data_IF_563042692145
#
_entry.id   IF_563042692145
#
_cell.length_a   1.000
_cell.length_b   1.000
_cell.length_c   1.000
_cell.angle_alpha   90.00
_cell.angle_beta   90.00
_cell.angle_gamma   90.00
#
_symmetry.space_group_name_H-M   'P 1'
#
loop_
_entity.id
_entity.type
_entity.pdbx_description
1 polymer ?
#
# COMPACT_ATOMS: atom_id res chain seq x y z
N UNK A 1 -22.88 5.20 -35.78
CA UNK A 1 -22.10 5.73 -35.14
C UNK A 1 -21.74 4.34 -33.86
N UNK A 2 -20.82 3.71 -33.72
CA UNK A 2 -21.12 2.91 -32.64
C UNK A 2 -20.52 3.75 -30.95
N UNK A 3 -21.72 3.41 -30.62
CA UNK A 3 -21.18 3.97 -28.96
C UNK A 3 -19.58 3.54 -28.55
N UNK A 4 -18.85 4.86 -27.92
CA UNK A 4 -17.52 4.17 -27.29
C UNK A 4 -17.98 3.51 -26.16
N UNK A 5 -17.60 2.39 -25.92
CA UNK A 5 -18.46 1.49 -24.84
C UNK A 5 -17.01 1.89 -24.59
N UNK A 6 -16.76 2.54 -22.92
CA UNK A 6 -16.27 3.10 -22.35
C UNK A 6 -15.24 1.92 -21.85
N UNK A 7 -13.70 1.39 -22.46
CA UNK A 7 -13.09 0.47 -21.56
C UNK A 7 -12.92 0.29 -20.15
N UNK A 8 -13.08 -0.64 -19.52
CA UNK A 8 -12.77 -1.14 -18.05
C UNK A 8 -11.34 -0.41 -17.64
N UNK A 9 -11.27 0.90 -17.61
CA UNK A 9 -9.69 0.88 -16.94
C UNK A 9 -8.87 0.49 -15.64
N UNK A 10 -7.67 0.18 -16.26
CA UNK A 10 -7.18 -1.08 -15.31
C UNK A 10 -6.78 -0.02 -13.87
N UNK A 11 -7.13 -0.34 -12.90
CA UNK A 11 -7.57 -0.30 -11.83
C UNK A 11 -5.52 -0.82 -10.91
N UNK A 12 -5.28 -0.16 -10.68
CA UNK A 12 -3.89 -0.49 -9.86
C UNK A 12 -4.65 -0.09 -8.11
N UNK A 13 -3.93 -0.58 -6.90
CA UNK A 13 -4.16 -0.33 -5.44
C UNK A 13 -2.86 -0.10 -5.46
N UNK A 14 -2.63 1.27 -4.87
CA UNK A 14 -0.66 1.63 -4.79
C UNK A 14 -0.98 1.94 -3.13
N UNK A 15 0.21 1.03 -2.64
CA UNK A 15 0.69 1.01 -1.20
C UNK A 15 1.87 1.16 -1.18
N UNK A 16 2.06 2.87 -0.37
CA UNK A 16 3.14 3.79 -0.03
C UNK A 16 4.54 2.90 0.89
N UNK A 17 5.59 3.57 1.01
CA UNK A 17 6.25 2.86 2.07
C UNK A 17 6.32 3.55 3.51
N UNK A 18 7.20 3.00 4.34
CA UNK A 18 7.28 3.43 5.73
C UNK A 18 8.31 5.27 5.62
N UNK A 19 7.01 6.11 7.03
CA UNK A 19 6.98 7.18 7.01
C UNK A 19 6.60 7.95 5.91
N UNK A 20 5.88 7.23 5.52
CA UNK A 20 4.71 7.92 3.76
C UNK A 20 3.80 7.99 4.15
N UNK A 21 2.75 8.53 2.91
CA UNK A 21 1.16 8.64 2.84
C UNK A 21 0.65 8.57 1.86
N UNK A 22 -0.06 8.06 1.23
CA UNK A 22 -0.89 7.99 0.30
C UNK A 22 -0.77 8.94 -0.58
N UNK A 23 -1.12 10.66 -0.18
CA UNK A 23 -0.78 11.68 -1.08
C UNK A 23 0.85 12.02 -1.46
N UNK A 24 1.50 11.53 -0.22
CA UNK A 24 3.17 12.17 -0.81
C UNK A 24 3.32 11.20 -2.03
N UNK A 25 2.93 9.53 -1.67
CA UNK A 25 3.04 8.51 -2.96
C UNK A 25 2.74 9.66 -4.45
N UNK A 26 1.37 9.56 -3.93
CA UNK A 26 0.71 10.09 -5.52
C UNK A 26 1.20 11.16 -5.98
N UNK A 27 1.81 11.75 -5.05
CA UNK A 27 2.77 13.12 -5.94
C UNK A 27 4.09 12.84 -6.21
N UNK A 28 4.62 11.68 -5.68
CA UNK A 28 5.61 11.40 -6.18
C UNK A 28 5.48 10.27 -7.78
N UNK A 29 4.60 10.02 -7.89
CA UNK A 29 3.94 8.98 -8.75
C UNK A 29 3.22 10.36 -9.73
N UNK A 30 3.25 11.42 -9.69
CA UNK A 30 2.52 12.11 -10.38
C UNK A 30 2.82 12.38 -12.23
N UNK A 31 4.16 11.82 -12.18
CA UNK A 31 4.69 11.68 -14.00
C UNK A 31 4.17 10.35 -14.26
N UNK A 32 4.34 9.06 -13.87
CA UNK A 32 3.23 7.93 -14.07
C UNK A 32 1.95 7.95 -14.66
N UNK A 33 1.73 8.25 -13.42
CA UNK A 33 0.36 8.52 -13.40
C UNK A 33 -0.72 9.52 -14.95
N UNK A 34 0.05 10.42 -15.15
CA UNK A 34 -0.45 11.82 -16.42
C UNK A 34 0.46 10.43 -17.78
N UNK A 35 1.48 9.39 -17.78
CA UNK A 35 1.81 8.90 -19.00
C UNK A 35 0.68 7.37 -19.15
N UNK A 36 -0.01 7.04 -18.17
CA UNK A 36 -0.44 5.60 -18.31
C UNK A 36 -2.12 6.24 -17.99
N UNK A 37 -2.46 6.86 -19.50
CA UNK A 37 -3.68 7.52 -19.09
C UNK A 37 -5.07 5.88 -19.20
N UNK A 38 -4.90 4.84 -19.24
CA UNK A 38 -5.56 3.73 -19.04
C UNK A 38 -6.01 2.89 -17.91
N UNK A 39 -5.14 3.83 -17.29
CA UNK A 39 -5.04 3.24 -15.41
C UNK A 39 -5.39 4.29 -14.65
N UNK A 40 -6.25 3.71 -13.59
CA UNK A 40 -6.66 4.17 -12.24
C UNK A 40 -5.62 3.98 -11.38
N UNK A 41 -4.90 4.98 -10.95
CA UNK A 41 -3.99 4.61 -9.60
C UNK A 41 -5.08 4.85 -8.18
N UNK A 42 -4.98 3.93 -7.36
CA UNK A 42 -5.72 4.34 -6.37
C UNK A 42 -5.03 4.31 -4.99
N UNK A 43 -4.62 5.12 -4.12
CA UNK A 43 -3.70 5.45 -2.86
C UNK A 43 -4.56 4.56 -1.67
N UNK A 44 -4.07 4.20 -0.94
CA UNK A 44 -4.29 4.31 0.47
C UNK A 44 -3.16 4.56 1.44
N UNK A 45 -3.20 5.20 2.63
CA UNK A 45 -2.62 4.88 3.64
C UNK A 45 -2.54 3.59 4.28
N UNK A 46 -1.64 3.11 4.81
CA UNK A 46 -1.23 2.11 5.99
C UNK A 46 -1.91 2.31 6.97
N UNK A 47 -2.75 1.28 7.92
CA UNK A 47 -3.40 1.93 9.11
C UNK A 47 -2.95 2.18 10.20
N UNK A 48 -1.18 2.17 10.55
CA UNK A 48 -0.92 3.06 11.58
C UNK A 48 -0.29 3.74 11.20
N UNK A 49 -0.44 5.03 12.01
CA UNK A 49 0.37 6.31 11.95
C UNK A 49 2.15 5.89 11.99
N UNK A 50 2.84 6.90 11.65
CA UNK A 50 4.46 6.19 11.66
C UNK A 50 4.76 6.55 13.52
N UNK A 51 5.53 5.82 13.54
CA UNK A 51 6.38 6.04 14.99
C UNK A 51 7.83 6.08 15.09
N UNK A 52 8.31 7.50 15.12
CA UNK A 52 9.68 7.76 15.13
C UNK A 52 10.40 6.69 16.35
N UNK A 53 11.45 5.85 15.58
CA UNK A 53 12.01 4.99 16.52
C UNK A 53 13.15 5.34 16.46
N UNK A 54 14.02 6.56 16.48
CA UNK A 54 15.38 7.19 16.17
C UNK A 54 16.43 7.10 15.72
N UNK A 55 15.98 6.24 14.75
CA UNK A 55 17.05 5.53 13.45
C UNK A 55 16.95 6.19 12.18
N UNK A 56 15.50 7.09 12.17
CA UNK A 56 15.57 7.93 11.23
C UNK A 56 16.28 9.24 11.41
N UNK A 57 17.12 9.69 10.41
CA UNK A 57 17.55 11.39 10.88
C UNK A 57 16.48 12.15 10.35
N UNK A 58 15.59 12.19 11.24
CA UNK A 58 14.47 13.47 10.92
C UNK A 58 15.45 14.55 10.09
N UNK A 59 15.55 14.26 9.08
CA UNK A 59 15.63 15.95 7.95
C UNK A 59 14.39 16.98 8.05
N UNK A 60 13.21 16.76 8.41
CA UNK A 60 12.72 18.17 8.55
C UNK A 60 11.07 17.28 9.17
N UNK A 61 11.08 17.90 10.39
CA UNK A 61 10.31 18.16 11.51
C UNK A 61 9.10 19.28 11.36
N UNK A 62 9.37 19.89 10.11
CA UNK A 62 8.53 20.83 9.35
C UNK A 62 7.26 21.01 8.90
N UNK A 63 7.08 19.55 8.66
CA UNK A 63 5.72 19.43 7.15
C UNK A 63 4.77 18.41 9.34
N UNK A 64 4.06 19.17 9.33
CA UNK A 64 2.74 18.92 9.85
C UNK A 64 1.89 17.42 9.22
N UNK A 65 2.41 16.88 8.19
CA UNK A 65 1.69 15.96 7.40
C UNK A 65 1.76 14.74 7.90
N UNK A 66 0.73 13.64 8.67
CA UNK A 66 0.84 12.58 8.98
C UNK A 66 1.07 11.65 7.99
N UNK A 67 2.14 10.76 8.60
CA UNK A 67 3.18 9.59 8.15
C UNK A 67 2.15 8.47 8.67
N UNK A 68 2.90 7.30 8.41
CA UNK A 68 2.04 6.20 8.18
C UNK A 68 2.86 4.49 8.20
N UNK A 69 2.57 3.66 8.66
CA UNK A 69 3.30 2.51 8.70
C UNK A 69 2.88 1.07 8.05
N UNK A 70 3.20 0.33 7.51
CA UNK A 70 2.61 -1.03 7.65
C UNK A 70 2.68 -2.29 8.55
N UNK A 71 4.09 -1.96 9.14
CA UNK A 71 4.69 -2.92 9.92
C UNK A 71 5.22 -1.78 11.11
N UNK A 72 5.48 -1.94 12.49
CA UNK A 72 5.81 -1.63 13.38
C UNK A 72 6.88 -2.18 13.73
N UNK A 73 8.32 -1.94 14.07
CA UNK A 73 9.38 -2.14 15.04
C UNK A 73 8.31 -3.09 16.52
N UNK A 74 9.09 -3.64 16.87
CA UNK A 74 9.39 -3.85 18.81
C UNK A 74 10.05 -2.57 19.43
N UNK A 75 9.61 -2.58 20.64
CA UNK A 75 10.41 -1.39 21.08
C UNK A 75 11.62 -1.66 21.85
N UNK A 76 11.56 -3.30 21.77
CA UNK A 76 12.78 -3.72 22.37
C UNK A 76 14.03 -3.85 21.76
N UNK A 77 14.02 -3.98 20.50
CA UNK A 77 14.46 -3.42 19.26
C UNK A 77 14.06 -3.29 18.01
N UNK A 78 14.10 -1.70 17.76
CA UNK A 78 13.77 -1.55 16.91
C UNK A 78 14.28 -1.40 15.66
N UNK A 79 15.62 -2.00 15.76
CA UNK A 79 16.20 -2.10 14.19
C UNK A 79 16.47 -3.22 13.40
N UNK A 80 16.23 -4.57 14.38
CA UNK A 80 16.17 -6.05 13.68
C UNK A 80 14.84 -6.21 13.94
N UNK A 81 13.87 -6.09 15.04
CA UNK A 81 12.75 -6.95 14.92
C UNK A 81 11.32 -6.65 14.92
N UNK A 82 10.99 -6.93 13.72
CA UNK A 82 9.32 -6.31 13.34
C UNK A 82 8.28 -6.53 14.05
N UNK A 83 7.63 -5.90 14.38
CA UNK A 83 6.09 -6.91 14.48
C UNK A 83 5.29 -7.70 13.74
N UNK A 84 5.17 -8.86 13.82
CA UNK A 84 5.17 -9.48 12.73
C UNK A 84 2.81 -9.96 13.23
N UNK A 85 3.11 -8.74 13.95
CA UNK A 85 1.22 -9.03 14.45
C UNK A 85 1.18 -7.68 13.40
N UNK A 86 1.22 -6.67 13.06
CA UNK A 86 1.41 -5.15 12.55
C UNK A 86 1.44 -5.36 10.84
N UNK A 87 2.49 -6.51 10.32
CA UNK A 87 2.10 -6.95 8.71
C UNK A 87 0.59 -7.99 8.76
N UNK A 88 0.28 -8.68 9.43
CA UNK A 88 -1.06 -9.38 9.72
C UNK A 88 -1.95 -8.64 9.38
N UNK A 89 -2.33 -7.56 10.27
CA UNK A 89 -3.11 -6.49 10.18
C UNK A 89 -3.35 -5.71 9.14
N UNK A 90 -2.23 -5.35 8.43
CA UNK A 90 -2.51 -4.54 7.99
C UNK A 90 -2.36 -4.94 6.20
N UNK A 91 -2.25 -6.54 6.20
CA UNK A 91 -2.58 -7.25 5.17
C UNK A 91 -4.26 -7.07 5.25
N UNK A 92 -4.84 -7.81 6.05
CA UNK A 92 -6.55 -8.03 6.61
C UNK A 92 -6.98 -6.86 6.25
N UNK A 93 -6.31 -5.30 6.36
CA UNK A 93 -7.26 -3.84 6.12
C UNK A 93 -6.78 -3.68 4.97
N UNK A 94 -5.83 -4.25 3.84
CA UNK A 94 -6.07 -3.84 2.83
C UNK A 94 -7.03 -4.80 2.07
N UNK A 95 -7.16 -6.55 2.19
CA UNK A 95 -7.66 -7.29 2.21
C UNK A 95 -9.26 -6.94 1.71
N UNK A 96 -9.98 -6.53 2.59
CA UNK A 96 -11.11 -5.97 3.48
C UNK A 96 -11.10 -4.77 2.38
N UNK A 97 -9.98 -3.91 2.31
CA UNK A 97 -10.24 -2.92 1.58
C UNK A 97 -10.34 -3.22 -0.04
N UNK A 98 -9.98 -4.16 -0.51
CA UNK A 98 -10.13 -4.61 -2.04
C UNK A 98 -11.65 -5.13 -2.01
N UNK A 99 -12.14 -6.13 -1.37
CA UNK A 99 -13.42 -6.77 -1.28
C UNK A 99 -14.37 -5.41 -1.00
N UNK A 100 -14.40 -4.53 -0.60
CA UNK A 100 -15.16 -3.41 -0.17
C UNK A 100 -15.05 -2.38 -1.20
N UNK A 101 -13.87 -2.38 -1.89
CA UNK A 101 -13.65 -0.79 -3.32
C UNK A 101 -12.99 -1.63 -4.49
N UNK A 102 -13.24 -2.89 -4.66
CA UNK A 102 -12.65 -3.54 -5.96
C UNK A 102 -13.57 -3.36 -7.06
N UNK A 103 -13.77 -4.18 -8.12
CA UNK A 103 -12.69 -5.19 -8.63
C UNK A 103 -11.15 -4.08 -8.86
N UNK A 104 -9.81 -4.97 -8.51
CA UNK A 104 -8.99 -4.24 -8.88
C UNK A 104 -7.97 -4.89 -9.77
N UNK A 105 -7.69 -4.50 -10.68
CA UNK A 105 -6.31 -5.58 -11.40
C UNK A 105 -4.86 -5.76 -11.14
N UNK A 106 -4.38 -4.90 -10.17
CA UNK A 106 -2.93 -5.04 -10.03
C UNK A 106 -2.78 -4.25 -8.55
N UNK A 107 -1.70 -4.78 -7.77
CA UNK A 107 -0.69 -4.01 -6.62
C UNK A 107 0.15 -2.97 -7.13
N UNK A 108 0.35 -2.38 -6.37
CA UNK A 108 1.52 -1.77 -6.89
C UNK A 108 2.39 -1.13 -5.09
N UNK A 109 3.41 -1.76 -4.90
CA UNK A 109 3.74 -1.47 -3.40
C UNK A 109 5.60 -0.64 -3.81
N UNK A 110 5.76 0.07 -2.74
CA UNK A 110 7.12 0.49 -2.26
C UNK A 110 7.62 0.07 -1.07
N UNK A 111 8.78 -0.18 -0.97
CA UNK A 111 9.30 -1.04 0.52
C UNK A 111 8.53 -1.50 1.43
N UNK A 112 8.33 -1.27 2.35
CA UNK A 112 6.98 -1.88 2.73
C UNK A 112 5.94 -2.33 2.47
N UNK A 113 5.23 -1.07 1.71
CA UNK A 113 4.19 -1.91 0.99
C UNK A 113 4.71 -2.87 -0.25
N UNK A 114 5.74 -2.63 -0.54
CA UNK A 114 6.32 -3.91 -1.31
C UNK A 114 5.75 -5.42 -0.67
N UNK A 115 6.56 -5.80 0.68
CA UNK A 115 6.35 -6.31 0.99
C UNK A 115 5.03 -7.24 1.09
N UNK A 116 4.14 -5.86 2.00
CA UNK A 116 2.79 -6.16 1.91
C UNK A 116 1.90 -6.96 1.05
N UNK A 117 2.64 -6.36 -0.69
CA UNK A 117 1.81 -7.09 -1.56
C UNK A 117 2.55 -8.36 -1.89
N UNK A 118 3.88 -8.47 -1.72
CA UNK A 118 4.10 -9.76 -2.13
C UNK A 118 3.92 -10.84 -1.38
N UNK A 119 3.66 -10.51 0.23
CA UNK A 119 3.11 -11.50 1.09
C UNK A 119 1.61 -11.75 0.89
N UNK A 120 0.85 -10.96 0.23
CA UNK A 120 -0.62 -10.92 -0.11
C UNK A 120 -0.52 -12.31 -1.25
N UNK A 121 0.41 -11.86 -2.12
CA UNK A 121 0.52 -12.84 -3.10
C UNK A 121 0.88 -14.36 -3.34
N UNK A 122 2.05 -14.20 -1.84
CA UNK A 122 2.16 -15.65 -1.51
C UNK A 122 0.98 -16.70 -1.13
N UNK A 123 0.96 -17.70 -2.19
CA UNK A 123 -0.37 -19.11 -1.73
C UNK A 123 0.08 -19.67 -0.43
N UNK A 124 0.21 -19.08 0.90
CA UNK A 124 -0.01 -20.14 2.26
C UNK A 124 -1.54 -20.31 2.59
N UNK A 125 -1.13 -21.81 2.15
CA UNK A 125 -2.47 -22.55 2.50
C UNK A 125 -3.74 -22.14 2.92
N UNK A 126 -3.64 -21.19 4.00
CA UNK A 126 -4.22 -20.74 5.17
C UNK A 126 -4.72 -19.33 5.68
N UNK A 127 -3.82 -17.92 5.01
CA UNK A 127 -3.46 -17.06 5.78
C UNK A 127 -2.61 -16.14 3.99
N UNK A 128 -2.66 -15.11 3.63
CA UNK A 128 -4.24 -14.49 3.44
C UNK A 128 -4.84 -15.13 2.30
N UNK A 129 -6.40 -15.13 2.46
CA UNK A 129 -6.83 -15.71 0.94
C UNK A 129 -6.93 -14.41 -0.03
N UNK A 130 -5.88 -14.38 -1.39
CA UNK A 130 -6.25 -13.32 -2.04
C UNK A 130 -7.50 -12.93 -2.07
N UNK A 131 -8.12 -11.71 -2.38
CA UNK A 131 -8.94 -11.42 -2.82
C UNK A 131 -9.65 -11.98 -4.15
N UNK A 132 -11.07 -12.34 -4.34
CA UNK A 132 -11.33 -13.03 -5.62
C UNK A 132 -11.62 -12.33 -6.51
N UNK A 133 -11.29 -10.77 -6.88
CA UNK A 133 -11.12 -10.15 -8.07
C UNK A 133 -9.76 -10.01 -8.01
N UNK A 134 -8.77 -10.04 -7.23
CA UNK A 134 -7.14 -10.56 -8.49
C UNK A 134 -7.13 -11.82 -8.24
N UNK A 135 -7.27 -11.90 -9.87
CA UNK A 135 -6.74 -13.30 -10.73
C UNK A 135 -5.58 -12.90 -11.30
N UNK A 136 -4.76 -14.01 -11.41
CA UNK A 136 -3.40 -14.35 -12.20
C UNK A 136 -4.16 -15.48 -13.57
#
# INVERSE_FOLDING_TARGET
>A
MAANVDQPKIRILVLHGFCDSAQNREYQMRTLIRSMKDMEFIFINAPFLFVDYGFLKSSDNSSNEQRYQWMSYKPEDPVTNYNYDTIRESIEYVVNYINNNGPFNGLLGFSQGAIVCATMLLNIPNWPILPNCIKF
#
